data_IF_794916188607
#
_entry.id   IF_794916188607
#
_cell.length_a   1.000
_cell.length_b   1.000
_cell.length_c   1.000
_cell.angle_alpha   90.00
_cell.angle_beta   90.00
_cell.angle_gamma   90.00
#
_symmetry.space_group_name_H-M   'P 1'
#
loop_
_entity.id
_entity.type
_entity.pdbx_description
1 polymer ?
#
# COMPACT_ATOMS: atom_id res chain seq x y z
N UNK A 1 -26.64 3.24 -2.02
CA UNK A 1 -25.01 2.74 -1.34
C UNK A 1 -24.82 1.35 -1.27
N UNK A 2 -23.97 1.19 -2.70
CA UNK A 2 -23.40 0.19 -3.22
C UNK A 2 -21.75 0.37 -2.77
N UNK A 3 -20.98 0.14 -1.92
CA UNK A 3 -19.80 0.08 -1.92
C UNK A 3 -19.66 -0.73 -0.40
N UNK A 4 -18.07 -0.79 -0.27
CA UNK A 4 -17.86 -2.03 1.02
C UNK A 4 -17.58 -1.40 2.45
N UNK A 5 -17.92 -0.21 2.44
CA UNK A 5 -18.05 1.03 3.51
C UNK A 5 -19.55 1.17 3.90
N UNK A 6 -19.72 1.18 5.01
CA UNK A 6 -21.65 1.40 5.74
C UNK A 6 -21.76 2.70 6.00
N UNK A 7 -20.77 3.61 5.53
CA UNK A 7 -20.43 4.93 5.90
C UNK A 7 -19.54 5.88 5.34
N UNK A 8 -19.50 7.00 4.48
CA UNK A 8 -18.25 7.92 4.38
C UNK A 8 -17.49 8.16 5.17
N UNK A 9 -18.21 8.31 6.44
CA UNK A 9 -17.49 8.73 7.80
C UNK A 9 -16.87 7.36 8.27
N UNK A 10 -17.37 6.09 8.04
CA UNK A 10 -16.54 4.66 8.15
C UNK A 10 -15.30 5.08 7.38
N UNK A 11 -15.69 5.17 6.18
CA UNK A 11 -14.39 4.95 5.07
C UNK A 11 -13.32 5.71 5.22
N UNK A 12 -14.14 6.94 5.95
CA UNK A 12 -12.92 8.00 6.40
C UNK A 12 -12.23 7.33 7.58
N UNK A 13 -12.98 6.77 8.82
CA UNK A 13 -12.09 6.41 9.60
C UNK A 13 -11.26 4.84 9.52
N UNK A 14 -11.68 4.51 8.58
CA UNK A 14 -10.67 2.86 8.18
C UNK A 14 -9.36 3.79 7.13
N UNK A 15 -9.81 4.63 6.45
CA UNK A 15 -8.53 5.22 5.95
C UNK A 15 -7.44 5.77 6.72
N UNK A 16 -7.88 6.83 7.56
CA UNK A 16 -7.15 7.40 8.99
C UNK A 16 -6.57 6.38 9.61
N UNK A 17 -6.85 4.94 9.99
CA UNK A 17 -6.93 4.43 11.08
C UNK A 17 -5.16 3.66 10.10
N UNK A 18 -5.88 3.13 8.71
CA UNK A 18 -4.43 2.63 7.92
C UNK A 18 -3.22 3.27 7.67
N UNK A 19 -3.38 4.43 7.59
CA UNK A 19 -2.19 5.40 7.13
C UNK A 19 -2.12 5.72 8.48
N UNK A 20 -2.08 6.16 9.38
CA UNK A 20 -1.84 5.87 11.15
C UNK A 20 -0.82 4.52 11.17
N UNK A 21 -0.94 3.41 10.75
CA UNK A 21 -0.57 2.41 10.79
C UNK A 21 0.48 2.29 10.19
N UNK A 22 0.85 2.56 9.04
CA UNK A 22 1.44 3.02 7.73
C UNK A 22 2.22 4.09 8.40
N UNK A 23 2.56 4.59 9.33
CA UNK A 23 3.53 5.25 9.84
C UNK A 23 4.69 4.22 10.58
N UNK A 24 4.31 3.40 11.28
CA UNK A 24 5.34 1.95 11.66
C UNK A 24 6.16 1.67 10.52
N UNK A 25 5.76 2.04 9.40
CA UNK A 25 6.65 1.31 8.00
C UNK A 25 8.33 1.18 8.22
N UNK A 26 8.71 -0.16 8.41
CA UNK A 26 9.80 -0.82 8.86
C UNK A 26 11.35 -0.05 8.23
N UNK A 27 10.91 0.84 7.10
CA UNK A 27 12.22 0.94 6.66
C UNK A 27 11.90 2.82 5.76
N UNK A 28 12.70 3.56 5.12
CA UNK A 28 12.47 4.89 4.64
C UNK A 28 11.49 4.61 3.63
N UNK A 29 10.42 4.96 3.06
CA UNK A 29 9.76 4.64 1.88
C UNK A 29 8.76 5.84 1.65
N UNK A 30 8.79 6.20 0.26
CA UNK A 30 7.65 6.96 0.08
C UNK A 30 6.18 6.31 -0.61
N UNK A 31 5.49 7.78 -0.81
CA UNK A 31 3.62 7.05 -1.04
C UNK A 31 2.93 8.12 -2.21
N UNK A 32 3.10 7.16 -2.89
CA UNK A 32 2.55 7.25 -4.58
C UNK A 32 0.87 6.79 -4.76
N UNK A 33 -0.07 7.89 -5.33
CA UNK A 33 -0.86 7.91 -5.80
C UNK A 33 -0.94 7.46 -7.49
N UNK A 34 -1.26 7.12 -8.19
CA UNK A 34 -0.72 6.10 -9.76
C UNK A 34 -1.71 6.50 -10.13
N UNK A 35 -2.49 7.50 -11.10
CA UNK A 35 -3.34 7.41 -11.80
C UNK A 35 -3.08 6.25 -12.93
N UNK A 36 -4.31 5.12 -12.98
CA UNK A 36 -4.34 4.03 -14.18
C UNK A 36 -5.78 4.33 -14.39
N UNK A 37 -6.50 3.53 -15.62
CA UNK A 37 -7.58 3.28 -16.29
C UNK A 37 -8.52 2.80 -15.59
N UNK A 38 -8.10 2.39 -14.33
CA UNK A 38 -9.27 2.23 -13.34
C UNK A 38 -9.84 2.84 -12.02
N UNK A 39 -8.99 3.60 -12.65
CA UNK A 39 -8.64 4.76 -11.22
C UNK A 39 -7.14 5.21 -10.21
N UNK A 40 -7.41 5.99 -9.32
CA UNK A 40 -5.72 5.93 -8.88
C UNK A 40 -5.66 5.31 -7.89
N UNK A 41 -4.43 4.24 -7.84
CA UNK A 41 -4.19 2.87 -6.52
C UNK A 41 -2.79 3.91 -6.31
N UNK A 42 -3.15 3.36 -4.79
CA UNK A 42 -2.08 3.79 -3.56
C UNK A 42 -1.20 2.81 -3.71
N UNK A 43 0.48 3.05 -3.72
CA UNK A 43 1.28 2.50 -3.41
C UNK A 43 2.62 3.31 -2.52
N UNK A 44 3.32 2.30 -2.19
CA UNK A 44 4.38 2.10 -0.81
C UNK A 44 5.51 2.25 -1.94
N UNK A 45 6.44 2.98 -2.17
CA UNK A 45 7.83 2.33 -2.33
C UNK A 45 8.67 2.33 -1.70
N UNK A 46 10.09 1.40 -1.71
CA UNK A 46 11.12 1.62 -1.00
C UNK A 46 12.45 0.75 -1.21
N UNK A 47 13.16 1.22 -0.83
CA UNK A 47 14.71 0.63 -1.42
C UNK A 47 15.27 1.42 -2.80
N UNK A 48 16.36 1.57 -2.63
CA UNK A 48 17.30 2.52 -3.81
C UNK A 48 16.46 2.08 -4.83
N UNK A 49 16.80 3.29 -5.97
CA UNK A 49 15.45 3.70 -7.58
C UNK A 49 16.61 2.70 -8.55
N UNK A 50 17.63 2.25 -8.02
CA UNK A 50 18.71 1.76 -8.38
C UNK A 50 18.92 0.19 -8.70
N UNK A 51 17.70 -0.30 -7.65
CA UNK A 51 17.66 -1.92 -7.59
C UNK A 51 16.80 -1.88 -8.14
N UNK A 52 16.93 -3.54 -8.69
CA UNK A 52 15.94 -4.37 -9.61
C UNK A 52 14.63 -4.03 -8.86
N UNK A 53 13.59 -3.65 -10.17
CA UNK A 53 12.07 -3.91 -9.65
C UNK A 53 11.48 -5.10 -8.97
N UNK A 54 10.78 -4.72 -7.66
CA UNK A 54 9.89 -6.01 -7.44
C UNK A 54 8.27 -5.58 -6.80
N UNK A 55 7.55 -5.90 -7.24
CA UNK A 55 6.03 -5.65 -7.07
C UNK A 55 5.42 -6.43 -6.08
N UNK A 56 4.46 -6.09 -4.72
CA UNK A 56 4.00 -6.88 -4.57
C UNK A 56 2.18 -6.66 -4.23
N UNK A 57 1.56 -7.77 -4.82
CA UNK A 57 0.41 -7.99 -4.28
C UNK A 57 -0.37 -8.39 -2.99
N UNK A 58 -1.27 -7.78 -2.49
CA UNK A 58 -1.85 -8.52 -1.45
C UNK A 58 -2.57 -9.49 -1.60
N UNK A 59 -2.96 -10.26 -0.45
CA UNK A 59 -4.07 -11.32 -0.87
C UNK A 59 -5.27 -10.59 -1.17
N UNK A 60 -6.63 -11.46 -1.06
CA UNK A 60 -8.10 -10.60 -0.57
C UNK A 60 -8.30 -10.34 0.59
N UNK A 61 -9.19 -9.58 0.76
CA UNK A 61 -9.19 -8.45 1.77
C UNK A 61 -8.00 -7.94 2.82
N UNK A 62 -6.98 -7.73 2.39
CA UNK A 62 -5.78 -7.23 2.66
C UNK A 62 -5.27 -5.78 2.08
N UNK A 63 -4.27 -5.30 2.36
CA UNK A 63 -3.47 -4.07 1.83
C UNK A 63 -1.97 -4.11 1.71
N UNK A 64 -1.43 -3.17 2.04
CA UNK A 64 0.00 -2.94 1.88
C UNK A 64 0.91 -3.31 3.19
N UNK A 65 -0.25 -3.02 4.61
CA UNK A 65 0.15 -3.40 5.27
C UNK A 65 0.79 -4.77 5.89
N UNK A 66 -0.01 -5.93 5.09
CA UNK A 66 0.47 -6.79 4.94
C UNK A 66 2.16 -7.82 4.92
N UNK A 67 2.79 -6.49 4.62
CA UNK A 67 3.96 -7.00 4.26
C UNK A 67 5.12 -6.48 4.52
N UNK A 68 4.56 -5.43 6.28
CA UNK A 68 5.13 -4.73 7.10
C UNK A 68 6.51 -5.64 7.25
N UNK A 69 6.29 -6.78 7.56
CA UNK A 69 7.06 -7.83 8.10
C UNK A 69 7.91 -8.25 7.30
N UNK A 70 8.17 -8.34 6.10
CA UNK A 70 8.74 -8.95 5.42
C UNK A 70 9.86 -7.40 4.04
N UNK A 71 9.33 -6.61 4.37
CA UNK A 71 9.43 -5.46 3.37
C UNK A 71 10.80 -4.79 3.15
N UNK A 72 11.39 -5.06 4.57
CA UNK A 72 12.17 -4.69 5.16
C UNK A 72 13.76 -5.40 4.64
N UNK A 73 13.37 -7.05 4.35
CA UNK A 73 14.35 -7.52 3.89
C UNK A 73 14.71 -7.75 2.10
N UNK A 74 13.51 -7.20 1.55
CA UNK A 74 13.23 -6.88 0.24
C UNK A 74 13.83 -5.75 -0.23
N UNK A 75 13.73 -4.57 0.51
CA UNK A 75 14.28 -3.26 0.16
C UNK A 75 16.03 -3.24 0.27
N UNK A 76 16.42 -3.99 1.11
CA UNK A 76 17.91 -4.51 0.93
C UNK A 76 18.76 -4.95 -0.48
N UNK A 77 17.55 -5.23 -1.65
CA UNK A 77 18.05 -5.98 -2.78
C UNK A 77 17.18 -5.84 -3.90
N UNK A 78 15.87 -5.23 -3.46
CA UNK A 78 14.98 -4.47 -4.57
C UNK A 78 14.62 -2.86 -4.65
N UNK A 79 14.18 -2.68 -5.72
CA UNK A 79 13.33 -1.12 -5.51
C UNK A 79 12.23 -2.05 -5.34
N UNK A 80 11.30 -1.97 -4.19
CA UNK A 80 9.88 -2.43 -4.23
C UNK A 80 8.97 -1.80 -3.90
N UNK A 81 7.95 -2.11 -4.56
CA UNK A 81 6.64 -1.41 -4.85
C UNK A 81 5.36 -2.25 -4.38
N UNK A 82 4.78 -1.88 -3.26
CA UNK A 82 3.72 -2.25 -2.52
C UNK A 82 2.63 -1.81 -2.61
N UNK A 83 1.99 -2.31 -3.48
CA UNK A 83 0.26 -2.06 -4.14
C UNK A 83 -1.58 -1.91 -3.24
N UNK A 84 -1.78 -1.17 -3.40
CA UNK A 84 -2.85 -1.73 -2.82
C UNK A 84 -4.06 -1.39 -3.80
N UNK A 85 -4.36 -2.97 -4.18
CA UNK A 85 -5.19 -3.37 -5.23
C UNK A 85 -6.47 -2.70 -5.01
N UNK A 86 -6.80 -2.10 -6.61
CA UNK A 86 -7.96 -1.23 -6.42
C UNK A 86 -9.23 -1.92 -5.70
N UNK A 87 -10.35 -1.25 -5.46
CA UNK A 87 -11.29 -2.46 -5.15
C UNK A 87 -11.33 -3.09 -3.30
N UNK A 88 -10.00 -2.97 -3.39
CA UNK A 88 -10.11 -3.60 -1.78
C UNK A 88 -9.70 -2.42 -0.97
N UNK A 89 -10.32 -2.68 0.60
CA UNK A 89 -10.69 -1.38 1.44
C UNK A 89 -9.00 -0.99 2.11
#
# INVERSE_FOLDING_TARGET
>A
MNGIYKSAEGERLVRERYLAFLKHWPVEHERMLIPTSQGETFVVACGSQDDPPLLLLHGGAANAAMWMGEVRDFARRFRVYVIDMIGEP
#
